data_IF_055137826682
#
_entry.id   IF_055137826682
#
_cell.length_a   1.000
_cell.length_b   1.000
_cell.length_c   1.000
_cell.angle_alpha   90.00
_cell.angle_beta   90.00
_cell.angle_gamma   90.00
#
_symmetry.space_group_name_H-M   'P 1'
#
loop_
_entity.id
_entity.type
_entity.pdbx_description
1 polymer ?
#
# COMPACT_ATOMS: atom_id res chain seq x y z
N UNK A 1 6.00 9.86 -0.07
CA UNK A 1 6.36 9.41 -1.55
C UNK A 1 5.70 8.24 -2.10
N UNK A 2 4.78 7.12 -1.30
CA UNK A 2 3.82 6.48 -2.15
C UNK A 2 2.86 7.08 -3.21
N UNK A 3 1.78 7.93 -2.10
CA UNK A 3 1.06 9.03 -2.67
C UNK A 3 1.98 9.65 -4.15
N UNK A 4 3.05 9.95 -4.14
CA UNK A 4 3.37 11.04 -5.51
C UNK A 4 3.45 9.51 -6.60
N UNK A 5 4.27 8.33 -6.23
CA UNK A 5 3.96 7.15 -7.09
C UNK A 5 2.66 6.99 -7.63
N UNK A 6 1.47 7.05 -6.78
CA UNK A 6 0.15 6.80 -7.15
C UNK A 6 -0.39 8.01 -8.22
N UNK A 7 0.02 8.84 -7.97
CA UNK A 7 -0.34 10.47 -9.02
C UNK A 7 0.70 10.18 -10.33
N UNK A 8 1.73 9.55 -10.29
CA UNK A 8 2.58 9.54 -11.35
C UNK A 8 1.82 8.78 -12.46
N UNK A 9 1.79 7.11 -11.68
CA UNK A 9 1.71 6.10 -12.53
C UNK A 9 -0.20 5.87 -12.15
N UNK A 10 -0.74 6.78 -12.46
CA UNK A 10 -2.36 7.11 -12.18
C UNK A 10 -3.09 6.19 -13.19
N UNK A 11 -2.63 5.43 -14.56
CA UNK A 11 -2.94 4.68 -15.28
C UNK A 11 -2.68 3.55 -15.03
N UNK A 12 -1.91 3.29 -13.69
CA UNK A 12 -1.62 1.76 -13.63
C UNK A 12 -2.53 1.37 -12.27
N UNK A 13 -2.74 2.27 -11.94
CA UNK A 13 -3.72 2.05 -10.38
C UNK A 13 -5.15 2.44 -10.31
N UNK A 14 -5.39 3.45 -11.48
CA UNK A 14 -6.94 3.98 -11.75
C UNK A 14 -7.94 2.94 -11.41
N UNK A 15 -8.05 1.30 -12.28
CA UNK A 15 -8.39 -0.07 -11.71
C UNK A 15 -9.09 -0.34 -10.25
N UNK A 16 -8.40 0.30 -9.24
CA UNK A 16 -8.29 -0.24 -8.09
C UNK A 16 -9.10 0.99 -7.72
N UNK A 17 -9.43 1.60 -7.61
CA UNK A 17 -10.63 2.77 -7.41
C UNK A 17 -12.42 2.77 -8.26
N UNK A 18 -12.93 2.82 -7.34
CA UNK A 18 -14.36 2.75 -8.05
C UNK A 18 -15.19 4.34 -8.04
N UNK A 19 -16.14 4.07 -8.29
CA UNK A 19 -17.25 5.36 -8.26
C UNK A 19 -17.25 6.08 -6.35
N UNK A 20 -17.42 5.20 -5.72
CA UNK A 20 -17.15 6.01 -4.33
C UNK A 20 -16.38 6.57 -3.91
N UNK A 21 -14.92 6.98 -4.43
CA UNK A 21 -13.65 7.48 -4.33
C UNK A 21 -12.82 7.20 -5.54
N UNK A 22 -12.46 8.85 -6.17
CA UNK A 22 -11.60 8.77 -6.92
C UNK A 22 -9.89 8.74 -6.58
N UNK A 23 -9.32 8.04 -7.50
CA UNK A 23 -7.35 8.19 -6.85
C UNK A 23 -7.32 9.39 -6.22
N UNK A 24 -7.60 10.66 -7.32
CA UNK A 24 -7.22 11.88 -6.81
C UNK A 24 -7.92 12.20 -5.54
N UNK A 25 -8.97 12.05 -4.90
CA UNK A 25 -9.74 12.38 -4.22
C UNK A 25 -9.15 11.31 -2.63
N UNK A 26 -8.57 9.98 -3.35
CA UNK A 26 -7.88 9.44 -1.97
C UNK A 26 -6.58 9.68 -1.89
N UNK A 27 -5.90 10.34 -2.98
CA UNK A 27 -4.24 10.84 -2.91
C UNK A 27 -4.00 12.03 -2.17
N UNK A 28 -5.36 13.34 -2.03
CA UNK A 28 -5.70 14.07 -1.71
C UNK A 28 -5.82 13.87 -0.46
N UNK A 29 -6.30 13.02 0.56
CA UNK A 29 -6.55 12.97 1.64
C UNK A 29 -4.95 11.67 2.30
N UNK A 30 -4.53 10.94 1.58
CA UNK A 30 -3.41 10.23 1.79
C UNK A 30 -2.28 11.52 1.85
N UNK A 31 -2.33 12.55 1.75
CA UNK A 31 -1.27 13.45 1.90
C UNK A 31 -1.06 14.24 3.24
N UNK A 32 -2.41 13.69 3.83
CA UNK A 32 -2.48 14.82 5.09
C UNK A 32 -1.53 13.50 6.10
N UNK A 33 -1.18 14.48 6.79
CA UNK A 33 -0.57 13.43 8.34
C UNK A 33 -1.70 13.04 9.09
N UNK A 34 -1.21 12.02 9.66
CA UNK A 34 -2.09 10.86 10.71
C UNK A 34 -3.42 10.38 9.36
N UNK A 35 -3.88 10.23 8.58
CA UNK A 35 -4.93 9.75 7.71
C UNK A 35 -4.57 8.31 7.55
N UNK A 36 -5.59 7.27 8.27
CA UNK A 36 -5.09 5.99 7.99
C UNK A 36 -4.63 5.62 6.27
N UNK A 37 -4.22 4.91 5.57
CA UNK A 37 -4.08 4.28 4.40
C UNK A 37 -4.69 2.95 4.46
N UNK A 38 -5.39 2.68 3.32
CA UNK A 38 -5.93 1.22 2.96
C UNK A 38 -4.68 0.23 2.29
N UNK A 39 -5.01 -0.95 1.76
CA UNK A 39 -4.13 -1.96 0.98
C UNK A 39 -3.95 -0.98 -0.40
N UNK A 40 -4.70 -0.50 -1.07
CA UNK A 40 -4.53 0.61 -2.07
C UNK A 40 -2.96 1.29 -1.89
N UNK A 41 -2.68 1.63 -0.90
CA UNK A 41 -0.80 2.16 -1.20
C UNK A 41 -0.03 0.79 -0.81
N UNK A 42 -0.67 0.30 -0.93
CA UNK A 42 0.89 -0.90 -0.83
C UNK A 42 1.92 -0.96 -1.98
N UNK A 43 0.51 -1.19 -3.27
CA UNK A 43 1.71 -1.45 -4.20
C UNK A 43 2.57 0.40 -4.97
N UNK A 44 1.95 1.39 -4.63
CA UNK A 44 2.87 2.88 -4.70
C UNK A 44 3.74 2.68 -3.35
N UNK A 45 3.53 2.39 -2.55
CA UNK A 45 4.51 2.12 -1.63
C UNK A 45 5.61 0.98 -1.95
N UNK A 46 5.95 0.19 -2.25
CA UNK A 46 6.79 -0.99 -2.27
C UNK A 46 7.84 -0.73 -3.80
N UNK A 47 6.99 0.10 -4.75
CA UNK A 47 7.60 0.66 -6.14
C UNK A 47 8.32 1.80 -5.86
N UNK A 48 8.03 3.07 -4.46
CA UNK A 48 8.66 4.14 -4.27
C UNK A 48 10.14 3.54 -3.34
N UNK A 49 9.83 2.64 -2.46
CA UNK A 49 11.20 1.88 -2.13
C UNK A 49 12.10 0.79 -2.61
N UNK A 50 11.29 0.18 -3.59
CA UNK A 50 12.24 -1.04 -4.41
C UNK A 50 12.47 -2.25 -3.34
N UNK A 51 11.03 -2.57 -2.49
CA UNK A 51 11.01 -3.79 -1.74
C UNK A 51 10.22 -5.12 -1.91
N UNK A 52 10.70 -5.97 -1.51
CA UNK A 52 9.31 -7.07 -1.58
C UNK A 52 8.70 -6.63 -0.63
N UNK A 53 7.00 -6.92 -0.40
CA UNK A 53 6.59 -6.47 0.45
C UNK A 53 5.84 -7.87 0.87
N UNK A 54 5.71 -8.36 2.23
CA UNK A 54 4.93 -9.59 2.55
C UNK A 54 3.60 -8.97 4.01
N UNK A 55 2.65 -9.35 3.80
CA UNK A 55 1.81 -8.82 4.40
C UNK A 55 0.89 -9.82 5.19
N UNK A 56 1.05 -9.93 6.51
CA UNK A 56 0.44 -11.29 7.78
C UNK A 56 -0.73 -10.73 7.49
N UNK A 57 -2.53 -11.31 7.55
CA UNK A 57 -3.65 -11.24 7.88
C UNK A 57 -4.04 -12.18 8.54
N UNK A 58 -3.61 -12.83 9.56
CA UNK A 58 -3.70 -13.36 10.62
C UNK A 58 -4.45 -14.58 9.69
N UNK A 59 -4.50 -15.96 11.17
CA UNK A 59 -4.89 -17.27 11.16
C UNK A 59 -4.14 -17.59 9.42
N UNK A 60 -2.94 -17.80 9.94
CA UNK A 60 -1.48 -18.03 8.78
C UNK A 60 -1.83 -17.76 7.03
N UNK A 61 -3.01 -16.86 7.24
CA UNK A 61 -2.85 -15.97 5.81
C UNK A 61 -2.23 -15.03 5.61
N UNK A 62 -1.03 -14.93 4.46
CA UNK A 62 -0.64 -13.91 3.89
C UNK A 62 -0.58 -13.36 2.32
N UNK A 63 -0.29 -12.16 2.15
CA UNK A 63 -0.13 -11.81 0.74
C UNK A 63 1.49 -11.82 0.75
N UNK A 64 2.28 -11.88 -0.53
CA UNK A 64 3.35 -11.34 -1.20
C UNK A 64 3.18 -10.80 -2.23
N UNK A 65 4.37 -9.69 -2.46
CA UNK A 65 4.03 -9.24 -3.83
C UNK A 65 5.33 -8.63 -3.80
N UNK A 66 6.08 -9.67 -4.86
CA UNK A 66 7.65 -9.40 -5.44
C UNK A 66 7.43 -8.43 -6.50
N UNK A 67 8.69 -7.34 -6.13
CA UNK A 67 9.05 -6.80 -7.22
C UNK A 67 10.58 -7.05 -7.50
N UNK A 68 11.02 -8.62 -7.53
CA UNK A 68 12.26 -8.76 -7.81
C UNK A 68 13.66 -7.97 -7.07
N UNK A 69 12.96 -7.16 -5.88
CA UNK A 69 13.90 -6.68 -5.03
C UNK A 69 14.88 -7.81 -4.31
N UNK A 70 16.48 -7.49 -4.18
CA UNK A 70 16.92 -7.90 -2.81
C UNK A 70 16.64 -7.57 -1.31
N UNK A 71 15.75 -6.56 -0.97
CA UNK A 71 15.25 -6.25 0.12
C UNK A 71 13.67 -6.65 0.41
N UNK A 72 13.54 -7.12 1.39
CA UNK A 72 12.17 -7.54 1.69
C UNK A 72 11.47 -6.90 2.83
N UNK A 73 10.15 -6.70 3.02
CA UNK A 73 9.35 -5.82 4.11
C UNK A 73 8.69 -7.00 5.11
N UNK A 74 8.49 -6.83 6.49
CA UNK A 74 7.31 -7.45 6.23
C UNK A 74 6.21 -6.93 7.49
N UNK A 75 5.41 -6.85 6.90
CA UNK A 75 4.17 -6.02 8.48
C UNK A 75 2.87 -6.76 8.29
N UNK A 76 2.30 -6.83 9.53
CA UNK A 76 1.11 -7.66 9.63
C UNK A 76 -0.12 -6.87 9.89
N UNK A 77 -1.32 -7.16 9.49
CA UNK A 77 -2.64 -6.34 9.38
C UNK A 77 -3.33 -6.87 10.66
N UNK A 78 -3.82 -5.81 11.71
CA UNK A 78 -4.18 -6.17 12.95
C UNK A 78 -5.44 -5.42 13.38
N UNK A 79 -6.63 -5.65 13.40
CA UNK A 79 -8.02 -5.66 13.76
C UNK A 79 -8.28 -4.31 12.53
N UNK A 80 -8.54 -4.57 11.56
CA UNK A 80 -8.84 -4.06 10.36
C UNK A 80 -8.31 -2.70 10.27
N UNK A 81 -7.42 -1.87 10.86
CA UNK A 81 -6.88 -0.33 10.88
C UNK A 81 -5.80 -0.47 11.24
N UNK A 82 -5.02 -1.31 11.43
CA UNK A 82 -3.58 -1.07 12.26
C UNK A 82 -2.49 -2.00 11.24
N UNK A 83 -1.62 -1.75 10.86
CA UNK A 83 0.12 -2.03 10.43
C UNK A 83 0.97 -2.28 11.18
N UNK A 84 1.66 -3.33 11.56
CA UNK A 84 3.22 -3.41 12.66
C UNK A 84 3.93 -4.11 11.63
N UNK A 85 4.83 -3.54 12.44
CA UNK A 85 6.08 -4.25 11.42
C UNK A 85 6.10 -5.84 12.20
N UNK A 86 6.91 -6.66 11.02
CA UNK A 86 7.39 -7.89 11.94
C UNK A 86 9.08 -8.17 11.55
N UNK A 87 9.56 -8.09 12.85
CA UNK A 87 11.19 -8.15 12.95
C UNK A 87 11.77 -9.68 12.90
#
# INVERSE_FOLDING_TARGET
MAVKVLIEKKEKYQDEFDDSESLKEYADKMICDGEFADARINLPMRQSQKVNLRIYLGDNNFEITNLNSQKQFEIAYVDRIHYVSVV
#
